data_IF_153202700895
#
_entry.id   IF_153202700895
#
_cell.length_a   1.000
_cell.length_b   1.000
_cell.length_c   1.000
_cell.angle_alpha   90.00
_cell.angle_beta   90.00
_cell.angle_gamma   90.00
#
_symmetry.space_group_name_H-M   'P 1'
#
loop_
_entity.id
_entity.type
_entity.pdbx_description
1 polymer ?
#
# COMPACT_ATOMS: atom_id res chain seq x y z
N UNK A 1 15.63 -32.94 -58.58
CA UNK A 1 14.94 -34.40 -59.31
C UNK A 1 15.29 -35.31 -57.87
N UNK A 2 14.49 -35.75 -56.70
CA UNK A 2 13.55 -36.76 -57.29
C UNK A 2 14.19 -38.28 -56.28
N UNK A 3 13.38 -38.46 -55.28
CA UNK A 3 12.43 -39.33 -54.91
C UNK A 3 12.80 -40.55 -54.81
N UNK A 4 13.14 -40.98 -53.66
CA UNK A 4 12.19 -42.36 -52.96
C UNK A 4 12.45 -42.91 -51.55
N UNK A 5 11.65 -43.41 -51.05
CA UNK A 5 10.18 -43.68 -51.02
C UNK A 5 9.50 -44.12 -50.04
N UNK A 6 8.54 -44.79 -50.22
CA UNK A 6 7.44 -45.87 -49.27
C UNK A 6 6.37 -45.11 -48.26
N UNK A 7 5.13 -45.81 -49.00
CA UNK A 7 4.32 -46.37 -48.84
C UNK A 7 3.10 -46.08 -47.50
N UNK A 8 2.07 -45.64 -48.36
CA UNK A 8 1.15 -45.37 -47.75
C UNK A 8 -0.15 -46.48 -47.45
N UNK A 9 -0.81 -46.92 -45.85
CA UNK A 9 -1.86 -47.45 -45.25
C UNK A 9 -2.62 -46.69 -44.89
N UNK A 10 -3.65 -46.43 -45.04
CA UNK A 10 -5.34 -45.98 -45.08
C UNK A 10 -5.94 -47.03 -44.23
N UNK A 11 -5.93 -46.26 -42.87
CA UNK A 11 -6.85 -46.34 -41.85
C UNK A 11 -7.79 -45.39 -41.81
N UNK A 12 -9.47 -45.81 -42.83
CA UNK A 12 -10.53 -45.04 -42.41
C UNK A 12 -11.16 -45.16 -40.66
N UNK A 13 -12.07 -43.79 -40.47
CA UNK A 13 -12.08 -43.30 -39.12
C UNK A 13 -13.29 -44.83 -38.60
N UNK A 14 -13.07 -44.90 -37.38
CA UNK A 14 -13.99 -45.32 -36.42
C UNK A 14 -14.65 -43.96 -35.46
N UNK A 15 -15.64 -43.96 -35.49
CA UNK A 15 -16.76 -43.14 -34.73
C UNK A 15 -16.34 -43.30 -33.72
N UNK A 16 -16.23 -43.21 -32.38
CA UNK A 16 -16.21 -43.73 -30.92
C UNK A 16 -16.61 -41.99 -30.50
N UNK A 17 -18.06 -41.95 -30.05
CA UNK A 17 -18.32 -41.06 -29.41
C UNK A 17 -17.50 -41.13 -28.01
N UNK A 18 -16.61 -40.13 -27.30
CA UNK A 18 -16.42 -39.96 -25.98
C UNK A 18 -16.48 -38.74 -25.56
N UNK A 19 -17.20 -38.83 -25.33
CA UNK A 19 -17.74 -37.13 -23.88
C UNK A 19 -16.68 -37.33 -23.38
N UNK A 20 -15.61 -36.06 -23.69
CA UNK A 20 -14.56 -35.15 -22.99
C UNK A 20 -15.30 -33.71 -23.01
N UNK A 21 -15.54 -34.03 -21.27
CA UNK A 21 -15.37 -32.09 -21.12
C UNK A 21 -14.45 -31.64 -21.18
N UNK A 22 -14.25 -31.35 -22.39
CA UNK A 22 -13.18 -29.86 -22.69
C UNK A 22 -13.56 -28.59 -21.63
N UNK A 23 -12.57 -28.45 -20.35
CA UNK A 23 -12.69 -27.49 -19.83
C UNK A 23 -11.84 -26.83 -20.97
N UNK A 24 -12.45 -25.58 -21.47
CA UNK A 24 -12.04 -24.51 -22.15
C UNK A 24 -10.97 -23.98 -21.08
N UNK A 25 -9.52 -23.58 -21.65
CA UNK A 25 -8.82 -22.87 -21.28
C UNK A 25 -9.48 -21.34 -21.56
N UNK A 26 -8.90 -19.96 -20.36
CA UNK A 26 -9.87 -19.11 -20.28
C UNK A 26 -9.21 -18.03 -21.82
N UNK A 27 -9.81 -17.35 -22.22
CA UNK A 27 -9.52 -16.17 -22.95
C UNK A 27 -7.87 -16.22 -22.67
N UNK A 28 -7.19 -15.64 -23.67
CA UNK A 28 -5.69 -14.88 -23.44
C UNK A 28 -5.51 -13.83 -22.92
N UNK A 29 -6.65 -13.32 -23.69
CA UNK A 29 -6.80 -11.55 -23.92
C UNK A 29 -7.36 -11.22 -22.42
N UNK A 30 -8.09 -11.49 -21.52
CA UNK A 30 -8.70 -11.47 -20.51
C UNK A 30 -7.89 -10.89 -19.90
N UNK A 31 -7.12 -12.14 -19.41
CA UNK A 31 -5.78 -12.38 -17.84
C UNK A 31 -5.17 -11.46 -18.79
N UNK A 32 -4.43 -10.84 -19.50
CA UNK A 32 -3.39 -10.04 -20.64
C UNK A 32 -3.91 -8.71 -19.22
N UNK A 33 -5.17 -8.31 -20.05
CA UNK A 33 -5.45 -6.56 -19.69
C UNK A 33 -5.24 -6.65 -17.94
N UNK A 34 -5.68 -7.69 -16.80
CA UNK A 34 -5.75 -7.54 -15.81
C UNK A 34 -4.01 -7.14 -14.66
N UNK A 35 -3.57 -8.12 -15.33
CA UNK A 35 -2.04 -8.38 -15.19
C UNK A 35 -1.27 -6.89 -15.87
N UNK A 36 -1.65 -6.38 -16.70
CA UNK A 36 -1.17 -4.78 -17.20
C UNK A 36 -1.71 -3.53 -16.15
N UNK A 37 -3.22 -4.13 -16.10
CA UNK A 37 -3.80 -2.65 -15.27
C UNK A 37 -2.90 -2.90 -13.62
N UNK A 38 -2.52 -4.14 -13.13
CA UNK A 38 -1.92 -4.39 -12.24
C UNK A 38 -0.28 -3.81 -12.18
N UNK A 39 -0.12 -3.76 -12.91
CA UNK A 39 1.76 -3.26 -13.44
C UNK A 39 1.82 -1.74 -13.71
N UNK A 40 0.46 -1.41 -14.26
CA UNK A 40 0.37 0.50 -14.24
C UNK A 40 -0.42 0.49 -12.72
N UNK A 41 -0.51 -0.01 -11.82
CA UNK A 41 -1.52 0.54 -10.34
C UNK A 41 0.40 0.34 -9.84
N UNK A 42 1.10 -0.66 -10.07
CA UNK A 42 2.24 -0.56 -9.34
C UNK A 42 2.93 0.17 -9.75
N UNK A 43 3.32 0.76 -10.92
CA UNK A 43 4.25 1.50 -11.14
C UNK A 43 3.64 2.86 -10.46
N UNK A 44 2.51 3.39 -10.56
CA UNK A 44 2.59 4.34 -9.97
C UNK A 44 2.08 4.65 -8.68
N UNK A 45 1.78 3.54 -7.38
CA UNK A 45 1.82 3.43 -6.56
C UNK A 45 3.42 2.96 -5.61
N UNK A 46 4.49 4.22 -5.82
CA UNK A 46 6.06 3.95 -5.51
C UNK A 46 5.78 4.22 -3.66
N UNK A 47 4.73 4.27 -3.03
CA UNK A 47 4.81 4.66 -1.72
C UNK A 47 3.69 4.34 -1.18
N UNK A 48 2.73 4.51 0.07
CA UNK A 48 1.66 3.39 0.81
C UNK A 48 0.90 5.00 0.51
N UNK A 49 1.40 6.41 0.63
CA UNK A 49 0.66 7.59 0.08
C UNK A 49 0.07 7.54 -1.21
N UNK A 50 1.14 7.16 -2.16
CA UNK A 50 0.79 7.24 -3.80
C UNK A 50 -0.30 5.81 -3.84
N UNK A 51 -0.11 5.11 -3.29
CA UNK A 51 -0.97 3.94 -2.98
C UNK A 51 -2.39 3.86 -2.82
N UNK A 52 -2.75 4.86 -2.05
CA UNK A 52 -3.78 5.35 -1.26
C UNK A 52 -4.61 6.34 -2.75
N UNK A 53 -3.89 7.11 -3.59
CA UNK A 53 -4.22 8.32 -3.99
C UNK A 53 -4.67 7.36 -5.81
N UNK A 54 -3.58 6.40 -5.71
CA UNK A 54 -4.33 5.73 -7.44
C UNK A 54 -5.29 4.79 -6.96
N UNK A 55 -5.52 4.08 -5.37
CA UNK A 55 -6.93 3.75 -5.00
C UNK A 55 -8.29 4.54 -4.81
N UNK A 56 -7.93 5.28 -4.83
CA UNK A 56 -8.93 6.55 -4.48
C UNK A 56 -9.60 7.52 -6.00
N UNK A 57 -8.63 7.19 -7.21
CA UNK A 57 -8.84 7.44 -8.76
C UNK A 57 -9.34 6.35 -9.06
N UNK A 58 -9.16 5.25 -8.86
CA UNK A 58 -10.17 3.89 -9.39
C UNK A 58 -11.79 4.18 -8.77
N UNK A 59 -11.58 4.34 -7.14
CA UNK A 59 -12.99 4.74 -6.86
C UNK A 59 -13.77 5.83 -7.40
N UNK A 60 -12.73 6.75 -7.49
CA UNK A 60 -13.87 7.94 -8.00
C UNK A 60 -14.26 7.65 -9.56
N UNK A 61 -13.47 6.87 -10.05
CA UNK A 61 -13.47 6.55 -11.52
C UNK A 61 -14.54 5.65 -12.17
N UNK A 62 -15.16 5.06 -11.37
CA UNK A 62 -16.65 3.62 -11.16
C UNK A 62 -17.19 4.31 -10.31
N UNK A 63 -17.68 5.71 -10.00
CA UNK A 63 -18.74 6.61 -9.53
C UNK A 63 -18.39 6.87 -8.02
N UNK A 64 -17.52 6.13 -7.01
CA UNK A 64 -17.55 6.71 -5.79
C UNK A 64 -17.70 7.47 -4.83
N UNK A 65 -18.29 7.97 -3.94
CA UNK A 65 -18.31 9.10 -3.75
C UNK A 65 -17.33 9.38 -2.44
N UNK A 66 -16.48 10.27 -2.50
CA UNK A 66 -15.59 10.68 -1.31
C UNK A 66 -16.29 11.22 -0.16
N UNK A 67 -16.14 10.71 0.95
CA UNK A 67 -16.58 11.26 2.61
C UNK A 67 -15.59 12.27 3.00
N UNK A 68 -15.64 12.60 4.27
CA UNK A 68 -15.02 13.90 4.82
C UNK A 68 -15.05 13.09 6.26
N UNK A 69 -14.44 12.48 7.01
CA UNK A 69 -14.13 11.78 8.27
C UNK A 69 -14.48 12.86 9.50
N UNK A 70 -14.67 14.11 9.08
CA UNK A 70 -15.00 15.56 10.01
C UNK A 70 -16.13 15.48 10.01
N UNK A 71 -17.42 15.20 9.05
CA UNK A 71 -18.52 15.50 8.69
C UNK A 71 -19.48 14.37 9.19
N UNK A 72 -20.58 14.65 9.56
CA UNK A 72 -21.73 13.32 9.56
C UNK A 72 -22.07 13.06 8.04
N UNK A 73 -22.25 11.94 7.73
CA UNK A 73 -22.97 11.26 6.65
C UNK A 73 -24.31 10.86 6.41
N UNK A 74 -24.80 11.17 5.45
CA UNK A 74 -26.19 10.16 4.90
C UNK A 74 -25.76 9.72 3.76
N UNK A 75 -26.19 8.46 4.67
CA UNK A 75 -25.98 7.44 3.42
C UNK A 75 -26.92 6.70 3.06
N UNK A 76 -27.18 6.55 2.06
CA UNK A 76 -28.03 5.80 1.24
C UNK A 76 -27.65 4.61 0.55
N UNK A 77 -29.09 4.00 0.83
CA UNK A 77 -29.04 2.49 0.15
C UNK A 77 -29.07 2.13 -1.47
N UNK A 78 -27.51 1.34 -1.95
CA UNK A 78 -27.38 1.79 -3.31
C UNK A 78 -26.36 2.66 -3.79
N UNK A 79 -25.68 3.16 -2.51
CA UNK A 79 -24.83 4.26 -2.30
C UNK A 79 -22.97 3.28 -2.47
N UNK A 80 -22.65 4.39 -3.19
CA UNK A 80 -21.31 3.85 -2.83
C UNK A 80 -19.96 5.10 -2.39
N UNK A 81 -19.36 4.62 -1.75
CA UNK A 81 -18.36 5.75 -0.53
C UNK A 81 -17.44 5.20 -0.08
N UNK A 82 -16.38 5.90 -0.06
CA UNK A 82 -15.02 5.97 0.37
C UNK A 82 -14.63 6.58 1.36
N UNK A 83 -13.84 6.33 2.17
CA UNK A 83 -12.87 7.70 2.99
C UNK A 83 -11.45 7.60 3.58
N UNK A 84 -10.63 7.91 3.59
CA UNK A 84 -9.46 8.33 3.35
C UNK A 84 -8.68 8.82 5.04
N UNK A 85 -8.37 8.05 5.52
CA UNK A 85 -6.84 8.46 6.49
C UNK A 85 -5.82 8.54 6.42
N UNK A 86 -5.32 9.85 7.24
CA UNK A 86 -3.74 10.12 6.76
C UNK A 86 -2.89 9.89 5.48
N UNK A 87 -3.71 9.85 4.35
CA UNK A 87 -3.74 9.74 2.69
C UNK A 87 -3.17 8.37 2.99
N UNK A 88 -3.40 7.58 4.19
CA UNK A 88 -1.90 5.98 3.64
C UNK A 88 -3.34 5.12 4.20
N UNK A 89 -4.45 5.26 4.46
CA UNK A 89 -5.46 3.87 4.69
C UNK A 89 -6.71 4.56 3.82
N UNK A 90 -6.95 3.86 2.63
CA UNK A 90 -8.56 4.25 2.20
C UNK A 90 -9.25 2.75 2.55
N UNK A 91 -10.62 3.27 3.25
CA UNK A 91 -12.09 2.25 3.22
C UNK A 91 -12.82 2.65 2.34
N UNK A 92 -13.33 1.82 1.48
CA UNK A 92 -14.37 1.73 0.89
C UNK A 92 -15.10 0.77 0.89
N UNK A 93 -16.51 0.96 0.81
CA UNK A 93 -17.46 0.57 0.89
C UNK A 93 -19.07 0.75 0.11
N UNK A 94 -19.67 -0.20 -0.29
CA UNK A 94 -20.61 -0.57 -1.15
C UNK A 94 -22.72 -0.57 0.01
N UNK A 95 -23.32 0.36 0.07
CA UNK A 95 -24.48 -0.30 0.61
C UNK A 95 -24.98 -0.93 -0.55
N UNK A 96 -25.74 -2.43 -0.27
CA UNK A 96 -26.99 -2.92 -1.12
C UNK A 96 -28.07 -2.24 -1.02
N UNK A 97 -29.11 -2.61 -2.10
CA UNK A 97 -29.95 -1.88 -2.36
C UNK A 97 -31.86 -2.35 -1.25
N UNK A 98 -31.32 -3.10 -1.26
CA UNK A 98 -31.71 -3.56 0.20
C UNK A 98 -31.19 -3.57 1.76
N UNK A 99 -30.11 -2.93 1.77
CA UNK A 99 -29.22 -2.93 3.06
C UNK A 99 -30.13 -2.01 4.28
N UNK A 100 -30.59 -2.54 5.41
CA UNK A 100 -31.42 -1.62 6.53
C UNK A 100 -30.04 -1.57 7.57
N UNK A 101 -29.84 -1.03 8.86
CA UNK A 101 -29.09 -1.15 9.70
C UNK A 101 -29.05 -2.24 10.12
N UNK A 102 -28.40 -2.86 10.56
CA UNK A 102 -28.47 -4.24 11.24
C UNK A 102 -27.65 -5.59 10.31
N UNK A 103 -28.18 -5.20 9.13
CA UNK A 103 -27.40 -5.88 7.99
C UNK A 103 -25.95 -6.22 7.80
N UNK A 104 -25.22 -7.26 7.53
CA UNK A 104 -23.70 -7.72 7.99
C UNK A 104 -23.46 -7.07 6.59
N UNK A 105 -22.04 -7.47 6.72
CA UNK A 105 -20.76 -6.85 6.31
C UNK A 105 -20.15 -8.13 5.57
N UNK A 106 -19.74 -7.89 4.41
CA UNK A 106 -18.73 -8.67 3.43
C UNK A 106 -17.53 -8.16 3.57
N UNK A 107 -16.16 -8.03 4.07
CA UNK A 107 -15.24 -7.40 4.08
C UNK A 107 -13.91 -8.10 3.63
N UNK A 108 -13.20 -7.43 2.68
CA UNK A 108 -11.98 -7.95 2.35
C UNK A 108 -10.92 -6.57 2.87
N UNK A 109 -9.79 -7.23 3.49
CA UNK A 109 -9.12 -6.40 3.95
C UNK A 109 -7.65 -6.11 3.23
N UNK A 110 -6.94 -5.60 3.27
CA UNK A 110 -5.34 -6.02 2.60
C UNK A 110 -4.88 -5.02 3.08
N UNK A 111 -3.62 -4.26 2.77
CA UNK A 111 -2.31 -3.40 3.20
C UNK A 111 -1.81 -2.31 2.20
N UNK A 112 -1.49 -1.00 2.33
CA UNK A 112 -0.43 -0.35 1.48
C UNK A 112 0.62 0.17 1.56
N UNK A 113 1.33 -0.73 2.64
CA UNK A 113 2.72 -0.56 2.86
C UNK A 113 3.47 -1.52 2.87
N UNK A 114 4.65 -1.53 2.68
CA UNK A 114 5.73 -2.15 2.53
C UNK A 114 6.70 -2.13 3.11
N UNK A 115 7.71 -3.27 3.03
CA UNK A 115 8.86 -3.34 3.78
C UNK A 115 9.69 -1.86 3.23
N UNK A 116 10.65 -1.02 3.35
CA UNK A 116 11.76 0.07 2.59
C UNK A 116 12.32 0.60 3.83
N UNK A 117 13.80 1.38 3.35
CA UNK A 117 14.17 2.90 4.16
C UNK A 117 13.15 3.42 4.04
N UNK A 118 13.15 3.89 5.40
CA UNK A 118 12.50 5.81 5.00
C UNK A 118 13.46 6.50 5.63
N UNK A 119 13.12 7.84 5.03
CA UNK A 119 14.15 9.31 5.40
C UNK A 119 13.92 9.61 7.04
N UNK A 120 15.25 9.37 7.61
CA UNK A 120 14.66 10.24 8.44
C UNK A 120 14.67 11.15 8.87
N UNK A 121 13.97 11.77 10.49
CA UNK A 121 13.56 13.12 10.22
C UNK A 121 15.20 14.34 10.20
N UNK A 122 15.88 13.65 10.69
CA UNK A 122 17.55 14.64 10.33
C UNK A 122 17.95 13.21 9.25
N UNK A 123 18.18 14.07 8.15
CA UNK A 123 19.19 12.84 6.76
C UNK A 123 20.67 13.39 6.27
N UNK A 124 20.49 14.96 7.28
CA UNK A 124 22.41 15.01 6.78
C UNK A 124 23.22 14.40 6.93
N UNK A 125 24.03 13.72 6.92
CA UNK A 125 25.35 13.11 7.01
C UNK A 125 26.10 12.99 5.75
N UNK A 126 27.64 13.20 5.92
CA UNK A 126 28.67 13.35 5.30
C UNK A 126 30.03 12.55 5.80
N UNK A 127 30.51 11.78 4.72
CA UNK A 127 31.24 10.82 5.44
C UNK A 127 32.32 10.62 3.84
N UNK A 128 33.82 10.60 4.48
CA UNK A 128 34.64 10.05 2.84
C UNK A 128 34.59 11.25 1.80
N UNK A 129 33.78 12.63 1.99
CA UNK A 129 33.93 13.32 0.55
C UNK A 129 32.38 13.12 0.12
N UNK A 130 31.69 12.36 0.45
CA UNK A 130 30.14 12.23 -0.03
C UNK A 130 29.25 12.64 0.67
N UNK A 131 27.29 13.49 0.48
CA UNK A 131 27.01 13.39 0.98
C UNK A 131 25.75 12.46 0.96
N UNK A 132 25.93 11.81 1.95
CA UNK A 132 24.83 10.80 2.36
C UNK A 132 23.49 11.65 3.07
N UNK A 133 22.01 10.08 2.60
CA UNK A 133 20.95 10.48 3.35
C UNK A 133 20.61 9.54 4.44
N UNK A 134 20.24 10.04 5.54
CA UNK A 134 19.84 9.09 6.60
C UNK A 134 18.83 8.33 6.36
N UNK A 135 18.54 7.22 6.41
CA UNK A 135 17.55 6.82 6.36
C UNK A 135 17.82 5.46 7.54
N UNK A 136 16.33 5.15 7.85
CA UNK A 136 15.61 3.98 8.56
C UNK A 136 15.21 2.83 8.16
N UNK A 137 15.04 1.68 8.87
CA UNK A 137 14.22 0.59 8.31
C UNK A 137 12.81 0.86 8.38
N UNK A 138 11.93 0.03 7.80
CA UNK A 138 10.66 0.16 8.23
C UNK A 138 9.90 -1.19 7.66
N UNK A 139 9.68 -2.09 8.10
CA UNK A 139 9.13 -3.16 8.25
C UNK A 139 10.09 -4.34 8.14
N UNK A 140 10.26 -5.58 7.88
CA UNK A 140 10.52 -6.87 7.86
C UNK A 140 11.24 -7.35 6.56
N UNK A 141 12.32 -5.86 5.56
CA UNK A 141 12.75 -5.79 4.59
C UNK A 141 13.82 -6.68 4.45
N UNK A 142 14.23 -7.31 2.83
CA UNK A 142 15.27 -7.75 2.94
C UNK A 142 16.29 -7.12 2.51
N UNK A 143 16.89 -6.76 2.87
CA UNK A 143 18.26 -5.10 2.57
C UNK A 143 18.71 -5.23 2.12
N UNK A 144 19.73 -6.78 2.41
CA UNK A 144 20.45 -6.78 1.03
C UNK A 144 20.14 -6.99 -0.61
N UNK A 145 18.60 -6.40 -0.71
CA UNK A 145 18.40 -6.32 -2.12
C UNK A 145 18.09 -5.14 -2.38
N UNK A 146 18.21 -4.12 -1.97
CA UNK A 146 18.38 -2.43 -2.31
C UNK A 146 19.81 -1.85 -2.38
N UNK A 147 20.92 -2.78 -2.10
CA UNK A 147 21.77 -2.55 -2.65
C UNK A 147 22.02 -2.84 -3.79
N UNK A 148 23.46 -1.67 -4.29
CA UNK A 148 23.40 -1.67 -6.12
C UNK A 148 21.97 -1.48 -7.07
N UNK A 149 21.08 -0.62 -5.87
CA UNK A 149 19.84 0.08 -7.20
C UNK A 149 20.10 1.19 -7.68
N UNK A 150 18.91 1.53 -9.03
CA UNK A 150 18.98 2.94 -8.70
C UNK A 150 17.76 3.14 -8.09
N UNK A 151 18.01 4.28 -7.07
CA UNK A 151 17.21 4.52 -5.98
C UNK A 151 16.47 5.91 -5.88
N UNK A 152 15.69 6.43 -5.42
CA UNK A 152 14.93 7.76 -5.69
C UNK A 152 14.06 7.68 -4.38
N UNK A 153 13.14 9.20 -4.22
CA UNK A 153 12.43 9.34 -2.83
C UNK A 153 10.97 10.21 -3.50
N UNK A 154 10.07 9.02 -3.02
CA UNK A 154 8.57 9.48 -2.92
C UNK A 154 7.79 9.79 -1.70
N UNK A 155 7.25 10.21 -1.47
CA UNK A 155 6.44 10.27 -0.35
C UNK A 155 5.00 11.21 -0.34
N UNK A 156 5.31 11.99 0.93
CA UNK A 156 4.48 13.58 1.15
C UNK A 156 5.61 14.24 1.66
N UNK A 157 5.06 15.78 1.21
CA UNK A 157 5.94 16.89 2.33
C UNK A 157 4.60 17.64 2.35
N UNK A 158 4.71 18.20 3.64
CA UNK A 158 4.02 19.22 4.42
C UNK A 158 4.27 20.52 3.97
N UNK A 159 4.15 20.89 3.21
CA UNK A 159 4.32 23.16 2.79
C UNK A 159 3.40 24.07 3.34
N UNK A 160 4.54 24.79 4.08
CA UNK A 160 3.53 26.24 4.26
C UNK A 160 3.32 27.40 3.38
N UNK A 161 1.82 27.38 3.61
CA UNK A 161 0.85 28.18 2.47
C UNK A 161 1.19 29.66 2.93
N UNK A 162 1.23 31.02 2.29
CA UNK A 162 1.57 31.95 2.53
C UNK A 162 0.95 32.42 3.97
N UNK A 163 -0.37 31.80 3.80
CA UNK A 163 -1.25 32.04 4.94
C UNK A 163 -0.96 31.33 6.19
N UNK A 164 0.16 30.50 6.38
CA UNK A 164 0.51 30.00 7.39
C UNK A 164 0.21 28.89 7.48
N UNK A 165 -0.82 28.36 6.88
CA UNK A 165 -1.45 26.98 6.80
C UNK A 165 -0.73 26.04 6.52
N UNK A 166 -0.70 24.35 6.76
CA UNK A 166 -0.19 23.54 6.40
C UNK A 166 -0.92 22.73 5.38
N UNK A 167 -0.16 22.64 4.23
CA UNK A 167 -0.54 21.49 3.02
C UNK A 167 -0.25 20.09 2.99
N UNK A 168 -0.61 19.43 2.37
CA UNK A 168 0.15 18.20 2.40
C UNK A 168 -0.02 17.85 0.46
N UNK A 169 1.46 17.79 -0.01
CA UNK A 169 1.69 17.58 -0.93
C UNK A 169 1.84 15.63 -1.71
N UNK A 170 2.18 15.25 -2.07
CA UNK A 170 2.39 14.44 -3.06
C UNK A 170 3.40 14.25 -3.82
N UNK A 171 4.82 14.02 -3.60
CA UNK A 171 6.33 14.17 -4.26
C UNK A 171 6.70 12.99 -4.93
N UNK A 172 6.99 13.08 -6.29
CA UNK A 172 7.97 11.50 -6.43
C UNK A 172 9.05 12.01 -7.55
N UNK A 173 10.41 12.08 -6.90
CA UNK A 173 11.36 12.30 -8.01
C UNK A 173 11.55 11.15 -9.12
N UNK A 174 10.94 11.46 -10.24
CA UNK A 174 11.14 10.54 -11.03
C UNK A 174 12.21 10.34 -11.90
N UNK A 175 13.44 10.12 -11.12
CA UNK A 175 14.78 9.97 -11.76
C UNK A 175 15.59 9.36 -10.95
N UNK A 176 16.85 8.66 -10.67
CA UNK A 176 17.45 7.78 -9.23
C UNK A 176 18.81 9.29 -9.37
N UNK A 177 18.13 9.43 -8.13
CA UNK A 177 19.23 10.22 -7.13
C UNK A 177 19.86 10.03 -5.82
N UNK A 178 19.62 8.18 -6.14
CA UNK A 178 20.05 7.98 -4.58
C UNK A 178 20.99 6.50 -4.49
N UNK A 179 22.02 6.31 -4.20
CA UNK A 179 22.64 4.70 -4.35
C UNK A 179 23.11 4.10 -3.06
N UNK A 180 22.72 2.95 -2.81
CA UNK A 180 23.29 1.93 -1.50
C UNK A 180 24.55 1.21 -2.18
N UNK A 181 26.01 1.87 -2.37
CA UNK A 181 26.60 1.21 -2.80
C UNK A 181 26.81 -0.58 -2.17
N UNK A 182 27.28 -1.24 -2.51
CA UNK A 182 28.19 -2.59 -2.11
C UNK A 182 29.75 -1.87 -2.00
N UNK A 183 30.18 -2.39 -0.55
CA UNK A 183 31.47 -3.00 -0.71
C UNK A 183 32.28 -3.94 -1.48
N UNK A 184 33.52 -3.12 -2.01
CA UNK A 184 34.42 -4.12 -2.90
C UNK A 184 34.08 -6.11 -2.59
N UNK A 185 34.00 -6.77 -3.08
CA UNK A 185 34.67 -8.20 -2.99
C UNK A 185 36.50 -8.27 -2.79
N UNK A 186 36.88 -7.41 -2.95
CA UNK A 186 38.07 -7.61 -3.12
C UNK A 186 38.14 -7.32 -1.50
N UNK A 187 38.24 -6.35 -1.13
CA UNK A 187 38.08 -5.84 0.66
C UNK A 187 37.42 -6.41 1.34
N UNK A 188 36.26 -7.42 0.96
CA UNK A 188 35.54 -8.15 1.95
C UNK A 188 35.22 -9.89 0.84
N UNK A 189 36.32 -10.82 1.48
CA UNK A 189 36.77 -11.47 0.24
C UNK A 189 35.53 -13.12 1.19
N UNK A 190 35.08 -12.73 2.32
CA UNK A 190 34.61 -13.42 3.12
C UNK A 190 32.82 -13.10 2.87
N UNK A 191 31.95 -12.49 2.16
CA UNK A 191 31.09 -12.10 1.99
C UNK A 191 30.57 -13.32 1.21
N UNK A 192 30.66 -14.13 0.12
CA UNK A 192 30.18 -14.87 0.13
C UNK A 192 30.24 -16.37 0.47
N UNK A 193 31.40 -16.69 2.13
CA UNK A 193 30.63 -17.87 2.61
C UNK A 193 30.44 -17.54 3.74
N UNK A 194 30.62 -16.14 4.36
CA UNK A 194 30.04 -15.63 5.81
C UNK A 194 28.70 -15.29 5.33
N UNK A 195 27.87 -15.03 4.20
CA UNK A 195 27.03 -14.14 4.51
C UNK A 195 27.24 -12.83 4.17
N UNK A 196 26.63 -11.71 2.82
CA UNK A 196 26.35 -10.50 3.15
C UNK A 196 25.48 -10.13 4.33
N UNK A 197 26.14 -9.43 5.05
CA UNK A 197 26.16 -9.07 6.82
C UNK A 197 26.20 -7.45 6.65
N UNK A 198 25.30 -6.98 6.66
CA UNK A 198 25.09 -5.44 6.75
C UNK A 198 24.54 -4.71 8.44
N UNK A 199 25.31 -3.28 8.51
CA UNK A 199 24.98 -2.68 9.23
C UNK A 199 23.63 -1.39 9.37
N UNK A 200 22.37 -1.33 9.20
CA UNK A 200 21.56 -0.78 9.25
C UNK A 200 21.51 0.47 9.32
N UNK A 201 22.60 0.78 10.37
CA UNK A 201 22.96 2.34 10.79
C UNK A 201 24.12 2.75 9.46
N UNK A 202 24.99 2.03 10.32
CA UNK A 202 26.51 2.39 9.10
C UNK A 202 26.54 2.35 8.08
N UNK A 203 25.80 1.15 6.95
CA UNK A 203 26.39 0.97 5.77
C UNK A 203 24.99 1.30 4.89
N UNK A 204 23.85 1.51 5.35
CA UNK A 204 22.71 1.26 4.96
C UNK A 204 22.48 2.80 4.12
N UNK A 205 23.16 3.67 4.46
CA UNK A 205 22.70 5.13 4.37
C UNK A 205 22.96 5.76 2.73
N UNK A 206 22.37 5.59 1.52
CA UNK A 206 22.49 6.36 0.31
C UNK A 206 23.00 7.27 0.26
N UNK A 207 23.96 7.29 -0.53
CA UNK A 207 24.91 8.40 -1.20
C UNK A 207 23.99 9.60 -2.23
N UNK A 208 23.86 10.43 -1.95
CA UNK A 208 23.06 11.50 -3.01
C UNK A 208 24.44 12.34 -3.91
N UNK A 209 25.24 12.75 -3.76
CA UNK A 209 26.38 13.11 -4.17
C UNK A 209 27.81 13.33 -3.64
N UNK A 210 28.66 14.06 -4.55
CA UNK A 210 29.71 14.12 -4.09
C UNK A 210 29.80 15.84 -3.55
N UNK A 211 30.27 15.92 -1.73
CA UNK A 211 30.87 17.64 -1.48
C UNK A 211 31.12 18.18 -2.60
N UNK A 212 32.26 17.67 -3.06
CA UNK A 212 33.13 18.51 -4.08
C UNK A 212 31.52 19.20 -5.16
N UNK A 213 31.34 18.13 -5.89
CA UNK A 213 29.86 18.75 -6.87
C UNK A 213 28.77 19.60 -6.11
N UNK A 214 28.36 18.99 -4.93
CA UNK A 214 27.39 19.89 -4.22
C UNK A 214 28.37 21.48 -4.06
N UNK A 215 29.49 21.58 -4.09
CA UNK A 215 29.94 23.11 -3.56
C UNK A 215 30.32 23.52 -5.34
N UNK A 216 30.38 22.87 -5.88
CA UNK A 216 30.04 23.42 -7.37
C UNK A 216 29.31 24.25 -7.94
N UNK A 217 27.81 23.28 -7.56
CA UNK A 217 26.48 23.68 -8.14
C UNK A 217 25.89 24.88 -6.56
N UNK A 218 26.25 24.95 -5.86
CA UNK A 218 26.29 26.00 -4.73
C UNK A 218 25.01 25.61 -3.94
N UNK A 219 25.45 24.19 -3.78
CA UNK A 219 24.53 23.37 -2.38
C UNK A 219 25.14 23.33 -1.39
N UNK A 220 26.25 23.56 -1.18
CA UNK A 220 27.38 23.70 0.06
C UNK A 220 26.34 24.03 1.05
N UNK A 221 26.50 23.19 2.56
CA UNK A 221 26.30 23.75 3.79
C UNK A 221 27.00 25.14 3.83
N UNK A 222 26.26 26.17 4.17
CA UNK A 222 26.86 27.51 4.57
C UNK A 222 27.14 27.41 5.86
N UNK A 223 29.11 27.47 5.97
CA UNK A 223 29.32 27.88 7.18
C UNK A 223 28.98 29.09 7.85
N UNK A 224 28.23 29.32 8.44
CA UNK A 224 27.41 30.87 9.37
C UNK A 224 29.08 30.57 9.98
N UNK A 225 29.44 31.68 9.92
CA UNK A 225 31.13 32.15 10.41
C UNK A 225 30.38 32.64 12.22
N UNK A 226 31.53 31.74 12.83
CA UNK A 226 31.85 31.88 14.05
C UNK A 226 30.45 32.34 15.18
N UNK A 227 30.10 32.10 15.09
CA UNK A 227 28.65 32.08 15.73
C UNK A 227 28.76 30.58 16.55
N UNK A 228 29.20 30.11 18.30
CA UNK A 228 29.15 29.21 18.53
C UNK A 228 27.52 28.61 18.86
N UNK A 229 27.19 27.35 18.56
CA UNK A 229 25.96 26.64 18.14
C UNK A 229 24.78 27.35 17.10
N UNK A 230 25.83 27.39 15.62
CA UNK A 230 25.07 27.03 14.64
C UNK A 230 24.84 25.29 14.43
N UNK A 231 23.34 25.46 14.64
CA UNK A 231 22.53 23.99 14.49
C UNK A 231 22.73 23.08 13.09
N UNK A 232 23.57 22.02 12.77
CA UNK A 232 24.00 21.26 11.90
C UNK A 232 22.51 20.99 11.04
N UNK A 233 22.82 21.83 9.99
CA UNK A 233 21.66 21.93 8.87
C UNK A 233 20.66 19.92 8.73
N UNK A 234 19.49 20.23 8.83
CA UNK A 234 18.65 19.04 9.07
C UNK A 234 18.84 18.04 7.81
N UNK A 235 18.60 18.61 7.17
CA UNK A 235 19.03 18.13 5.36
C UNK A 235 19.88 18.60 4.77
N UNK A 236 20.71 18.13 3.25
CA UNK A 236 21.32 18.45 2.71
C UNK A 236 20.63 19.62 1.72
N UNK A 237 20.97 20.82 1.21
CA UNK A 237 20.44 21.86 0.63
C UNK A 237 19.93 21.29 -0.66
N UNK A 238 20.60 20.75 -1.27
CA UNK A 238 20.46 19.68 -2.70
C UNK A 238 19.44 18.78 -2.89
N UNK A 239 19.10 18.02 -1.51
CA UNK A 239 17.72 16.92 -1.24
C UNK A 239 16.56 18.31 -1.46
N UNK A 240 16.72 19.35 -0.67
CA UNK A 240 15.70 20.08 -0.47
C UNK A 240 15.34 20.81 -1.89
N UNK A 241 16.28 21.29 -2.87
CA UNK A 241 16.35 21.95 -3.87
C UNK A 241 15.49 21.00 -4.85
N UNK A 242 16.18 19.93 -4.91
CA UNK A 242 15.48 18.53 -5.77
C UNK A 242 13.65 18.80 -5.56
N UNK A 243 13.31 18.42 -3.86
CA UNK A 243 11.90 18.23 -3.49
C UNK A 243 11.31 19.44 -3.99
N UNK A 244 11.85 20.72 -3.79
CA UNK A 244 11.40 21.82 -3.71
C UNK A 244 11.05 22.25 -5.57
N UNK A 245 12.12 21.56 -6.48
CA UNK A 245 11.48 21.86 -8.03
C UNK A 245 10.41 20.76 -8.71
N UNK A 246 10.39 19.34 -7.95
CA UNK A 246 9.30 18.71 -8.19
C UNK A 246 8.09 19.14 -7.47
N UNK A 247 7.90 20.22 -6.52
CA UNK A 247 7.01 20.58 -5.96
C UNK A 247 6.57 22.18 -6.40
N UNK A 248 7.37 22.59 -7.81
CA UNK A 248 7.10 23.77 -7.64
C UNK A 248 6.84 25.15 -6.71
N UNK A 249 7.83 24.85 -5.19
CA UNK A 249 7.96 25.58 -4.44
C UNK A 249 9.13 25.93 -3.96
N UNK A 250 9.84 27.13 -2.63
CA UNK A 250 10.58 27.61 -2.33
C UNK A 250 11.64 26.01 -1.35
N UNK A 251 12.65 26.02 -1.12
CA UNK A 251 13.31 24.99 -0.30
C UNK A 251 12.49 25.17 1.28
N UNK A 252 12.34 26.67 1.51
CA UNK A 252 12.12 27.69 2.58
C UNK A 252 10.02 27.02 3.07
N UNK A 253 9.70 26.71 2.00
CA UNK A 253 7.99 26.46 2.56
C UNK A 253 8.07 24.86 2.66
N UNK A 254 9.44 23.97 2.41
CA UNK A 254 8.82 22.52 2.83
C UNK A 254 9.25 22.72 4.60
N UNK A 255 7.83 22.68 4.99
CA UNK A 255 8.00 22.29 6.86
C UNK A 255 8.31 20.70 7.02
N UNK A 256 8.09 19.95 6.62
CA UNK A 256 8.21 18.15 7.11
C UNK A 256 7.98 17.49 6.35
N UNK A 257 8.50 16.41 5.78
CA UNK A 257 8.27 15.67 4.70
C UNK A 257 8.62 14.10 5.48
N UNK A 258 7.41 12.91 4.80
CA UNK A 258 7.92 11.56 5.10
C UNK A 258 7.91 10.91 3.70
N UNK A 259 9.22 10.88 3.52
CA UNK A 259 10.08 10.25 2.15
C UNK A 259 10.07 8.65 2.71
N UNK A 260 9.94 7.29 1.48
CA UNK A 260 10.45 6.72 1.38
C UNK A 260 11.34 6.46 0.22
N UNK A 261 12.43 5.79 0.53
CA UNK A 261 13.16 5.54 -0.71
C UNK A 261 12.88 4.24 -1.55
N UNK A 262 12.71 4.73 -2.88
CA UNK A 262 12.47 3.41 -3.94
C UNK A 262 12.86 3.23 -4.95
N UNK A 263 12.96 1.90 -5.39
CA UNK A 263 13.70 1.75 -6.64
C UNK A 263 12.94 2.17 -8.15
N UNK A 264 13.76 3.08 -8.93
CA UNK A 264 13.14 3.68 -10.10
C UNK A 264 13.03 2.49 -11.22
N UNK A 265 13.13 1.29 -11.10
CA UNK A 265 13.07 0.42 -12.07
C UNK A 265 11.48 -0.37 -12.24
N UNK A 266 10.84 0.09 -13.45
CA UNK A 266 9.42 0.24 -13.36
C UNK A 266 8.37 -1.45 -13.37
N UNK A 267 7.89 -1.95 -13.05
CA UNK A 267 7.29 -3.05 -12.50
C UNK A 267 6.95 -3.47 -14.44
N UNK A 268 6.81 -4.59 -14.72
CA UNK A 268 6.57 -5.31 -15.88
C UNK A 268 6.05 -6.87 -16.17
N UNK A 269 5.73 -7.04 -16.92
CA UNK A 269 5.74 -8.65 -17.35
C UNK A 269 6.51 -9.53 -17.84
N UNK A 270 6.87 -10.82 -17.34
CA UNK A 270 8.47 -10.81 -17.72
C UNK A 270 8.52 -12.73 -17.74
N UNK A 271 9.26 -12.88 -17.82
CA UNK A 271 9.54 -14.74 -18.07
C UNK A 271 9.75 -15.00 -19.75
N UNK A 272 10.30 -15.62 -19.90
CA UNK A 272 10.33 -16.58 -21.53
C UNK A 272 8.98 -16.56 -21.49
N UNK A 273 7.99 -16.98 -21.35
CA UNK A 273 6.58 -16.97 -21.80
C UNK A 273 5.61 -15.50 -21.44
N UNK A 274 5.95 -14.29 -21.01
CA UNK A 274 5.40 -13.42 -20.17
C UNK A 274 4.18 -13.57 -19.35
N UNK A 275 4.25 -14.52 -18.68
CA UNK A 275 3.93 -15.04 -17.50
C UNK A 275 4.12 -14.48 -16.17
N UNK A 276 5.04 -13.80 -15.97
CA UNK A 276 5.56 -13.16 -14.41
C UNK A 276 5.09 -11.79 -14.57
N UNK A 277 4.75 -11.32 -13.32
CA UNK A 277 4.98 -9.86 -12.82
C UNK A 277 6.11 -9.87 -12.07
N UNK A 278 7.36 -9.09 -12.95
CA UNK A 278 8.14 -8.62 -11.46
C UNK A 278 8.53 -7.22 -11.47
N UNK A 279 8.43 -6.57 -9.81
CA UNK A 279 8.19 -5.95 -9.08
C UNK A 279 8.25 -6.39 -7.79
N UNK A 280 8.74 -4.99 -7.48
CA UNK A 280 8.38 -4.56 -6.15
C UNK A 280 7.22 -4.16 -5.41
N UNK A 281 7.01 -4.67 -3.94
CA UNK A 281 5.64 -4.13 -2.89
C UNK A 281 4.62 -5.45 -3.75
N UNK A 282 4.29 -6.41 -4.05
CA UNK A 282 3.16 -7.03 -4.59
C UNK A 282 3.04 -7.50 -3.21
N UNK A 283 3.53 -7.54 -2.20
CA UNK A 283 3.35 -7.51 -0.68
C UNK A 283 3.38 -5.88 -0.34
N UNK A 284 1.91 -5.75 -0.17
CA UNK A 284 0.33 -6.07 -0.57
C UNK A 284 -0.52 -6.05 -1.30
N UNK A 285 0.39 -4.76 -2.71
CA UNK A 285 -0.34 -3.64 -3.37
C UNK A 285 -1.27 -4.50 -4.47
N UNK A 286 -0.61 -6.23 -4.59
CA UNK A 286 -1.66 -7.00 -5.63
C UNK A 286 -2.76 -7.13 -5.14
N UNK A 287 -2.94 -7.60 -3.82
CA UNK A 287 -3.95 -8.17 -2.87
C UNK A 287 -4.72 -6.95 -3.02
N UNK A 288 -4.25 -5.36 -2.40
CA UNK A 288 -5.12 -4.19 -2.49
C UNK A 288 -5.76 -3.99 -3.97
N UNK A 289 -4.72 -4.10 -4.96
CA UNK A 289 -5.60 -3.98 -6.22
C UNK A 289 -6.63 -4.82 -6.81
N UNK A 290 -6.67 -6.22 -6.45
CA UNK A 290 -7.40 -7.20 -6.54
C UNK A 290 -8.79 -6.94 -6.12
N UNK A 291 -8.42 -6.25 -4.51
CA UNK A 291 -9.57 -6.07 -3.78
C UNK A 291 -10.35 -5.16 -4.62
N UNK A 292 -9.93 -3.95 -4.77
CA UNK A 292 -10.76 -2.93 -5.30
C UNK A 292 -11.43 -3.47 -6.10
N UNK A 293 -10.15 -4.21 -7.61
CA UNK A 293 -11.36 -3.93 -8.62
C UNK A 293 -12.36 -5.05 -8.75
N UNK A 294 -12.24 -6.44 -7.98
CA UNK A 294 -13.19 -7.26 -7.20
C UNK A 294 -14.68 -6.26 -6.96
N UNK A 295 -14.19 -5.69 -6.38
CA UNK A 295 -15.74 -4.93 -5.47
C UNK A 295 -16.02 -4.00 -6.63
N UNK A 296 -15.63 -3.28 -7.61
CA UNK A 296 -15.83 -2.30 -8.74
C UNK A 296 -16.69 -3.47 -9.53
N UNK A 297 -15.92 -4.05 -10.21
CA UNK A 297 -16.53 -5.03 -10.85
C UNK A 297 -17.93 -5.98 -10.45
N UNK A 298 -17.83 -6.73 -9.22
CA UNK A 298 -19.28 -6.98 -8.86
C UNK A 298 -20.28 -5.93 -8.40
N UNK A 299 -19.96 -4.81 -8.34
CA UNK A 299 -21.06 -3.83 -8.72
C UNK A 299 -21.80 -3.43 -9.86
N UNK A 300 -20.69 -3.55 -10.79
CA UNK A 300 -21.31 -3.40 -12.46
C UNK A 300 -21.71 -4.41 -13.02
N UNK A 301 -21.48 -6.23 -12.44
CA UNK A 301 -22.10 -6.89 -13.43
C UNK A 301 -22.90 -7.40 -12.60
N UNK A 302 -23.26 -7.71 -11.17
CA UNK A 302 -24.37 -8.45 -10.49
C UNK A 302 -25.58 -6.98 -10.32
N UNK A 303 -25.00 -5.93 -10.10
CA UNK A 303 -25.71 -4.60 -9.46
C UNK A 303 -26.31 -4.90 -8.04
N UNK A 304 -26.78 -3.95 -7.50
CA UNK A 304 -27.07 -4.07 -6.08
C UNK A 304 -28.52 -4.09 -5.69
N UNK A 305 -29.18 -4.54 -6.48
CA UNK A 305 -31.51 -4.80 -6.39
C UNK A 305 -31.53 -5.72 -5.47
N UNK A 306 -31.15 -6.62 -5.11
CA UNK A 306 -30.89 -8.27 -4.44
C UNK A 306 -30.31 -8.20 -3.59
N UNK A 307 -28.82 -7.17 -3.36
CA UNK A 307 -27.95 -7.12 -2.50
C UNK A 307 -28.75 -6.70 -0.76
N UNK A 308 -28.70 -6.87 0.13
CA UNK A 308 -29.09 -6.78 1.46
C UNK A 308 -27.84 -6.37 2.44
N UNK A 309 -26.70 -6.55 1.99
CA UNK A 309 -25.48 -6.13 2.94
C UNK A 309 -24.47 -5.40 2.38
N UNK A 310 -23.83 -5.14 3.06
CA UNK A 310 -22.59 -4.01 2.89
C UNK A 310 -21.49 -4.48 2.32
N UNK A 311 -20.41 -4.07 1.28
CA UNK A 311 -19.49 -5.08 0.56
C UNK A 311 -18.50 -3.66 1.22
N UNK A 312 -17.25 -4.07 1.77
CA UNK A 312 -16.29 -3.71 2.20
C UNK A 312 -14.81 -3.95 1.74
N UNK A 313 -14.15 -2.80 1.24
CA UNK A 313 -12.61 -2.84 0.77
C UNK A 313 -11.63 -1.89 2.00
N UNK A 314 -11.26 -2.51 2.80
CA UNK A 314 -10.30 -1.94 3.70
C UNK A 314 -8.68 -1.91 3.41
N UNK A 315 -7.52 -1.06 3.20
CA UNK A 315 -6.58 -0.83 2.76
C UNK A 315 -6.38 0.12 3.71
N UNK A 316 -4.97 -0.92 4.59
CA UNK A 316 -4.45 -0.55 5.59
C UNK A 316 -2.86 -0.14 5.53
N UNK A 317 -2.49 1.18 6.17
CA UNK A 317 -1.15 1.55 6.63
C UNK A 317 -0.83 0.67 7.73
N UNK A 318 0.46 0.78 8.41
CA UNK A 318 1.08 0.57 9.01
C UNK A 318 1.29 -1.21 9.46
N UNK A 319 1.03 -2.13 8.30
CA UNK A 319 0.59 -3.78 8.62
C UNK A 319 2.40 -3.96 9.18
N UNK A 320 3.46 -3.94 7.94
CA UNK A 320 4.89 -4.11 8.15
C UNK A 320 5.59 -4.08 9.65
N UNK A 321 4.65 -3.08 10.37
CA UNK A 321 5.15 -2.38 11.93
C UNK A 321 4.33 -2.91 13.32
N UNK A 322 3.05 -3.65 12.89
CA UNK A 322 2.84 -4.39 14.11
C UNK A 322 1.18 -3.95 14.04
N UNK A 323 0.63 -2.94 13.22
CA UNK A 323 -0.32 -2.10 12.99
C UNK A 323 -1.36 -1.19 13.83
N UNK A 324 -0.20 -1.28 15.13
CA UNK A 324 -0.82 -0.25 15.95
C UNK A 324 -0.67 1.32 15.84
N UNK A 325 -1.64 1.28 15.15
CA UNK A 325 -1.51 2.93 14.68
C UNK A 325 -3.05 3.64 14.53
N UNK A 326 -3.21 4.65 14.60
CA UNK A 326 -4.28 5.49 14.34
C UNK A 326 -5.13 4.98 12.91
N UNK A 327 -4.19 4.78 11.83
CA UNK A 327 -4.92 4.57 10.58
C UNK A 327 -5.47 3.22 10.23
N UNK A 328 -5.32 2.45 11.23
CA UNK A 328 -5.33 0.97 11.18
C UNK A 328 -7.03 0.69 11.77
N UNK A 329 -7.48 1.55 12.86
CA UNK A 329 -8.76 1.82 13.34
C UNK A 329 -9.97 2.71 12.84
N UNK A 330 -9.85 2.04 11.40
CA UNK A 330 -10.28 2.97 10.68
C UNK A 330 -11.72 2.20 10.60
N UNK A 331 -12.75 1.55 10.97
CA UNK A 331 -13.96 1.09 10.91
C UNK A 331 -15.68 2.09 11.28
N UNK A 332 -16.28 2.22 10.18
CA UNK A 332 -16.96 3.54 9.73
C UNK A 332 -18.14 3.09 11.46
N UNK A 333 -18.54 4.27 12.03
CA UNK A 333 -19.54 4.44 13.13
C UNK A 333 -21.18 3.90 11.86
N UNK A 334 -21.69 3.00 11.84
CA UNK A 334 -22.60 2.16 11.29
C UNK A 334 -23.62 2.11 12.38
N UNK A 335 -24.14 3.51 12.85
CA UNK A 335 -25.50 3.66 14.36
C UNK A 335 -26.46 3.96 13.46
N UNK A 336 -27.28 3.19 14.44
CA UNK A 336 -28.85 3.49 14.04
C UNK A 336 -29.25 5.13 14.34
N UNK A 337 -30.72 5.80 13.57
CA UNK A 337 -30.63 6.98 14.37
C UNK A 337 -31.31 6.64 15.37
N UNK A 338 -31.26 7.48 16.82
CA UNK A 338 -31.59 7.51 18.05
C UNK A 338 -33.19 7.41 18.33
N UNK A 339 -33.82 6.30 17.65
CA UNK A 339 -35.27 6.13 18.21
C UNK A 339 -35.80 5.37 19.74
N UNK A 340 -35.91 6.82 20.41
CA UNK A 340 -36.90 6.06 21.45
C UNK A 340 -35.53 5.93 22.79
N UNK A 341 -35.30 6.74 23.52
CA UNK A 341 -35.52 6.37 25.01
C UNK A 341 -35.47 8.15 25.67
N UNK A 342 -37.24 8.38 25.51
CA UNK A 342 -37.76 9.50 26.50
C UNK A 342 -39.14 9.11 26.34
N UNK A 343 -39.78 8.91 27.49
CA UNK A 343 -41.75 8.76 27.57
C UNK A 343 -42.51 10.01 26.86
N UNK A 344 -43.58 9.66 26.74
CA UNK A 344 -44.38 10.03 26.16
C UNK A 344 -44.80 11.67 26.33
N UNK A 345 -45.64 12.20 25.72
CA UNK A 345 -45.84 13.75 25.69
C UNK A 345 -46.64 14.95 26.34
N UNK A 346 -46.65 16.19 25.93
CA UNK A 346 -46.33 17.13 25.46
C UNK A 346 -46.56 18.93 26.18
N UNK A 347 -46.62 19.64 26.02
CA UNK A 347 -46.52 20.31 24.63
C UNK A 347 -45.48 21.75 24.42
N UNK A 348 -45.02 22.20 23.52
CA UNK A 348 -44.78 23.62 22.54
C UNK A 348 -43.97 24.17 22.87
N UNK A 349 -42.86 24.45 21.90
CA UNK A 349 -42.06 25.60 21.49
C UNK A 349 -40.51 25.68 21.18
N UNK A 350 -40.24 26.42 20.36
CA UNK A 350 -38.74 26.77 19.93
C UNK A 350 -37.84 26.10 19.56
N UNK A 351 -37.12 26.32 18.28
CA UNK A 351 -36.25 26.11 17.80
C UNK A 351 -34.89 26.21 18.93
N UNK A 352 -33.86 25.08 18.86
CA UNK A 352 -32.72 25.41 19.24
C UNK A 352 -31.48 24.57 18.58
N UNK A 353 -30.72 25.17 17.28
CA UNK A 353 -28.94 24.49 17.09
C UNK A 353 -28.57 23.69 18.48
N UNK A 354 -27.73 23.14 18.65
CA UNK A 354 -26.73 22.23 19.90
C UNK A 354 -25.45 22.32 19.01
N UNK A 355 -24.41 22.79 19.01
CA UNK A 355 -23.20 22.89 19.32
C UNK A 355 -22.08 22.17 20.38
N UNK A 356 -21.45 21.94 20.36
CA UNK A 356 -20.66 20.64 21.31
C UNK A 356 -19.61 21.76 20.95
N UNK A 357 -19.22 22.06 22.97
CA UNK A 357 -17.90 22.54 23.26
C UNK A 357 -16.52 21.88 23.06
N UNK A 358 -15.28 23.21 22.68
CA UNK A 358 -14.14 22.25 22.63
C UNK A 358 -13.85 22.70 24.52
N UNK A 359 -13.02 21.56 24.69
CA UNK A 359 -12.38 21.23 25.94
C UNK A 359 -13.19 20.10 27.11
N UNK A 360 -12.21 19.49 27.39
CA UNK A 360 -12.60 18.45 28.58
C UNK A 360 -10.80 17.35 28.77
N UNK A 361 -10.19 17.09 29.88
CA UNK A 361 -9.37 16.48 30.19
C UNK A 361 -9.02 15.20 29.56
N UNK A 362 -8.24 14.41 29.28
CA UNK A 362 -8.28 13.41 29.49
C UNK A 362 -8.63 12.16 30.56
N UNK A 363 -9.46 11.89 30.04
CA UNK A 363 -10.06 10.30 30.96
C UNK A 363 -9.44 9.18 30.22
N UNK A 364 -8.60 8.07 31.41
CA UNK A 364 -7.87 7.05 30.77
C UNK A 364 -9.62 5.64 30.57
N UNK A 365 -10.38 5.89 29.51
CA UNK A 365 -11.46 4.86 29.82
C UNK A 365 -11.42 5.03 28.39
N UNK A 366 -11.67 4.07 27.17
CA UNK A 366 -12.18 4.12 26.32
C UNK A 366 -13.66 4.04 25.54
N UNK A 367 -14.16 5.22 25.27
CA UNK A 367 -15.49 5.55 25.52
C UNK A 367 -16.06 3.99 24.26
N UNK A 368 -16.05 2.78 24.43
CA UNK A 368 -16.44 2.03 23.39
C UNK A 368 -18.60 2.11 23.51
N UNK A 369 -18.75 2.95 21.98
CA UNK A 369 -19.98 2.56 21.68
C UNK A 369 -19.99 1.20 21.31
N UNK A 370 -20.92 0.45 21.48
CA UNK A 370 -21.50 -0.74 20.99
C UNK A 370 -21.67 -0.70 19.78
N UNK A 371 -21.30 -0.96 18.54
CA UNK A 371 -21.99 -1.36 17.27
C UNK A 371 -21.84 -2.86 17.69
N UNK A 372 -23.69 -2.74 17.02
CA UNK A 372 -24.42 -3.92 16.93
C UNK A 372 -23.60 -4.01 15.38
N UNK A 373 -22.45 -4.39 14.98
CA UNK A 373 -21.95 -4.71 13.75
C UNK A 373 -22.60 -6.00 13.62
N UNK A 374 -23.08 -6.65 13.22
CA UNK A 374 -23.14 -8.12 12.67
C UNK A 374 -22.19 -8.69 11.45
N UNK A 375 -20.83 -8.79 12.21
CA UNK A 375 -19.75 -9.34 10.73
C UNK A 375 -20.15 -10.91 10.80
N UNK A 376 -20.12 -11.00 9.34
CA UNK A 376 -20.30 -12.06 9.08
C UNK A 376 -19.06 -13.37 8.53
N UNK A 377 -18.15 -12.23 7.64
CA UNK A 377 -17.05 -12.57 7.09
C UNK A 377 -16.07 -11.63 6.94
N UNK A 378 -14.61 -11.69 7.10
CA UNK A 378 -13.50 -10.63 6.85
C UNK A 378 -12.50 -11.74 6.37
N UNK A 379 -12.07 -11.52 5.25
CA UNK A 379 -11.48 -11.94 4.03
C UNK A 379 -10.19 -10.97 4.12
N UNK A 380 -8.55 -11.63 5.30
CA UNK A 380 -7.75 -10.98 5.03
C UNK A 380 -6.84 -11.55 4.02
N UNK A 381 -6.69 -10.58 3.01
CA UNK A 381 -5.58 -10.58 1.80
C UNK A 381 -4.48 -10.60 1.65
N UNK A 382 -3.95 -11.63 1.59
CA UNK A 382 -2.51 -11.32 1.59
C UNK A 382 -1.77 -12.42 0.92
N UNK A 383 0.06 -11.87 0.25
CA UNK A 383 0.67 -12.94 -0.32
C UNK A 383 1.11 -13.90 0.00
N UNK A 384 0.77 -14.84 -0.47
CA UNK A 384 1.44 -16.45 0.19
C UNK A 384 2.64 -16.65 -0.37
N UNK A 385 3.62 -17.38 0.22
CA UNK A 385 4.84 -17.84 -0.21
C UNK A 385 4.78 -18.93 -1.25
N UNK A 386 4.95 -18.73 -2.53
CA UNK A 386 4.94 -19.57 -3.66
C UNK A 386 5.82 -20.86 -3.13
N UNK A 387 6.22 -22.18 -3.90
CA UNK A 387 6.69 -23.06 -3.06
C UNK A 387 8.16 -22.40 -4.33
N UNK A 388 9.43 -21.88 -3.44
CA UNK A 388 10.49 -21.85 -4.39
C UNK A 388 11.58 -22.60 -4.83
N UNK A 389 11.75 -22.86 -6.27
CA UNK A 389 12.03 -23.72 -7.09
C UNK A 389 13.59 -24.23 -6.57
N UNK A 390 13.72 -22.91 -6.21
CA UNK A 390 15.63 -23.24 -5.18
C UNK A 390 16.00 -23.32 -4.24
N UNK A 391 14.75 -23.39 -3.78
CA UNK A 391 14.80 -23.65 -1.66
C UNK A 391 13.50 -24.59 -1.73
N UNK A 392 13.43 -25.63 -2.38
CA UNK A 392 11.96 -26.57 -2.00
C UNK A 392 11.71 -27.07 -0.66
N UNK A 393 13.24 -27.47 0.59
CA UNK A 393 13.71 -27.81 1.34
C UNK A 393 12.39 -27.12 2.10
N UNK A 394 12.45 -25.58 1.88
CA UNK A 394 11.91 -24.32 3.07
C UNK A 394 10.18 -25.14 2.98
N UNK A 395 9.58 -25.85 2.03
CA UNK A 395 8.31 -25.45 1.76
C UNK A 395 7.39 -26.60 2.66
N UNK A 396 6.76 -27.02 2.68
CA UNK A 396 5.51 -27.81 3.27
C UNK A 396 5.53 -28.71 2.38
N UNK A 397 5.94 -30.41 2.57
CA UNK A 397 5.70 -30.92 1.24
C UNK A 397 4.04 -31.26 0.91
N UNK A 398 3.00 -31.13 1.62
CA UNK A 398 1.83 -31.21 1.74
C UNK A 398 1.04 -29.85 0.96
N UNK A 399 1.36 -28.96 1.22
CA UNK A 399 1.28 -27.61 0.95
C UNK A 399 1.78 -26.98 -0.12
N UNK A 400 1.97 -27.02 -1.00
CA UNK A 400 3.03 -26.61 -2.44
C UNK A 400 2.11 -25.72 -3.23
N UNK A 401 1.78 -24.11 -2.74
CA UNK A 401 1.43 -23.52 -3.81
C UNK A 401 1.85 -23.18 -5.16
N UNK A 402 1.69 -23.40 -6.64
CA UNK A 402 2.08 -23.12 -7.39
C UNK A 402 1.64 -21.94 -8.34
N UNK A 403 2.65 -21.73 -9.18
CA UNK A 403 2.22 -20.64 -10.57
C UNK A 403 0.89 -20.51 -11.08
N UNK A 404 -0.15 -20.22 -11.44
CA UNK A 404 -1.15 -20.49 -12.46
C UNK A 404 -2.16 -21.37 -11.68
N UNK A 405 -2.52 -22.03 -10.57
CA UNK A 405 -2.91 -23.02 -9.45
C UNK A 405 -4.15 -22.31 -9.26
N UNK A 406 -5.46 -22.57 -9.97
CA UNK A 406 -6.74 -21.89 -9.69
C UNK A 406 -7.00 -23.02 -8.26
N UNK A 407 -6.90 -22.87 -6.88
CA UNK A 407 -7.37 -23.11 -5.88
C UNK A 407 -8.26 -22.02 -5.39
N UNK A 408 -9.72 -22.33 -5.17
CA UNK A 408 -9.92 -21.06 -4.24
C UNK A 408 -9.41 -20.35 -3.11
N UNK A 409 -9.63 -19.39 -2.82
CA UNK A 409 -8.57 -18.54 -1.75
C UNK A 409 -9.33 -19.37 -0.32
N UNK A 410 -8.11 -20.11 0.02
CA UNK A 410 -8.83 -20.47 1.43
C UNK A 410 -9.07 -19.15 2.68
N UNK A 411 -10.59 -19.55 2.64
CA UNK A 411 -11.63 -18.55 3.18
C UNK A 411 -10.88 -19.22 4.85
N UNK A 412 -10.38 -18.26 6.13
CA UNK A 412 -10.38 -19.08 6.78
C UNK A 412 -11.16 -18.05 8.17
N UNK A 413 -12.22 -18.79 8.06
CA UNK A 413 -13.90 -18.05 9.05
C UNK A 413 -12.18 -18.34 10.69
N UNK A 414 -12.85 -16.95 11.07
CA UNK A 414 -12.39 -16.70 12.26
C UNK A 414 -13.63 -16.48 13.20
N UNK A 415 -14.00 -17.82 13.61
CA UNK A 415 -14.64 -18.11 14.81
C UNK A 415 -14.18 -18.22 16.11
N UNK A 416 -14.53 -17.27 16.61
CA UNK A 416 -14.36 -17.37 18.13
C UNK A 416 -12.71 -16.13 18.36
N UNK A 417 -13.22 -15.35 19.68
CA UNK A 417 -12.84 -14.83 20.96
C UNK A 417 -11.07 -14.62 20.76
N UNK A 418 -11.04 -13.23 20.65
CA UNK A 418 -9.63 -12.52 21.24
C UNK A 418 -9.64 -12.78 22.89
N UNK A 419 -8.61 -13.34 22.40
CA UNK A 419 -8.02 -13.89 23.99
C UNK A 419 -6.45 -12.83 23.97
N UNK A 420 -6.40 -11.80 24.82
CA UNK A 420 -4.97 -10.79 24.88
C UNK A 420 -4.10 -11.99 24.97
N UNK A 421 -2.71 -12.19 24.68
CA UNK A 421 -1.76 -12.31 25.04
C UNK A 421 -0.88 -11.37 26.26
N UNK A 422 -1.15 -12.29 27.43
CA UNK A 422 -0.66 -11.81 28.40
C UNK A 422 0.84 -12.24 28.11
N UNK A 423 1.92 -11.18 28.40
CA UNK A 423 3.59 -11.15 28.35
C UNK A 423 4.06 -12.20 29.42
N UNK A 424 4.95 -12.94 29.06
CA UNK A 424 5.79 -13.76 29.83
C UNK A 424 6.88 -12.79 29.97
N UNK A 425 7.48 -13.15 30.97
CA UNK A 425 9.07 -12.39 31.92
C UNK A 425 9.94 -12.74 31.48
#
# INVERSE_FOLDING_TARGET
MGADNSAHRTFKARSGENDSGETSLPSTEDDTNVANELVDYLNKSWTQFHATEESCKLLLDAGFQKLSEREEWALEPGGKYFFTRNMSTVVAFVLGQKYEPGSGFNIVAAHTDSPCPKLKPITASTAAGFQKVGVQTYGGGLWHTWFDRDLSVAGRVLLRGEDGRLAHKLVRVDRPILRIPTLAIHLDRTVNSDGFKINTETQFAPVLCTSIKAALDGHSEKEDGDDKESSKAQHHPLLLSILAEELDCQPADIAEFELNVCDTQPSVIGGAANEFIFSGRLDNLCMSFCALKAMIEAVETRGLEDESRAMMVALFDHEEVGSDSAQVLALPPFSRPPTSRRQAPPPQGCAHSVRFPLHAPPSRTPITYPLHMRLRCIDKARSCHLSSACAPCLCNSRHLPHPSHRRPLAVCPLTGACSLARGVH
#
